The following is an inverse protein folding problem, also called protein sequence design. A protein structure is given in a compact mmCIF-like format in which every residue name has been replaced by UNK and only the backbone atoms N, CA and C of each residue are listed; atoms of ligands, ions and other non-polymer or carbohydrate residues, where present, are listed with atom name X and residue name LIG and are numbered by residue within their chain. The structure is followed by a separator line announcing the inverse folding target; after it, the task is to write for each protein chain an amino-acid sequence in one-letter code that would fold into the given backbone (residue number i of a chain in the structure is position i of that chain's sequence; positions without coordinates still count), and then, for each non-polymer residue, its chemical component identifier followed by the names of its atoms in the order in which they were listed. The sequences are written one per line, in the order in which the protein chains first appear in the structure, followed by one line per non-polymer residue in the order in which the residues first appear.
data_IF_469415606284
#
_entry.id   IF_469415606284
#
_cell.length_a   1.000
_cell.length_b   1.000
_cell.length_c   1.000
_cell.angle_alpha   90.00
_cell.angle_beta   90.00
_cell.angle_gamma   90.00
#
_symmetry.space_group_name_H-M   'P 1'
#
loop_
_entity.id
_entity.type
_entity.pdbx_description
1 polymer ?
#
# COMPACT_ATOMS: atom_id res chain seq x y z
N UNK A 1 3.23 1.25 -25.71
CA UNK A 1 4.13 1.51 -24.53
C UNK A 1 4.01 3.10 -24.17
N UNK A 2 3.26 3.54 -23.30
CA UNK A 2 3.37 5.23 -23.06
C UNK A 2 4.29 5.20 -21.52
N UNK A 3 5.74 5.59 -22.47
CA UNK A 3 6.60 6.12 -21.19
C UNK A 3 5.84 6.84 -20.24
N UNK A 4 5.65 6.76 -19.29
CA UNK A 4 5.23 7.39 -18.19
C UNK A 4 6.87 8.82 -17.41
N UNK A 5 6.30 9.59 -18.60
CA UNK A 5 7.55 10.98 -18.04
C UNK A 5 7.39 11.63 -17.14
N UNK A 6 8.11 10.88 -15.74
CA UNK A 6 8.20 10.97 -14.69
C UNK A 6 8.23 12.88 -14.38
N UNK A 7 7.46 13.22 -13.39
CA UNK A 7 7.70 14.54 -13.29
C UNK A 7 9.06 15.31 -13.02
N UNK A 8 9.85 15.88 -14.15
CA UNK A 8 11.15 16.33 -13.62
C UNK A 8 11.56 17.20 -12.45
N UNK A 9 10.58 17.36 -11.63
CA UNK A 9 11.10 17.83 -10.55
C UNK A 9 11.20 16.67 -9.32
N UNK A 10 10.52 15.68 -9.89
CA UNK A 10 10.58 14.17 -8.97
C UNK A 10 11.82 13.69 -9.13
N UNK A 11 12.45 13.54 -10.56
CA UNK A 11 13.72 12.64 -10.97
C UNK A 11 14.67 13.52 -10.16
N UNK A 12 14.79 14.65 -10.30
CA UNK A 12 15.72 15.81 -9.91
C UNK A 12 16.47 15.83 -8.40
N UNK A 13 14.58 15.40 -7.70
CA UNK A 13 14.78 15.06 -6.09
C UNK A 13 15.63 13.73 -5.76
N UNK A 14 15.02 12.46 -6.67
CA UNK A 14 15.95 11.02 -6.57
C UNK A 14 16.79 11.50 -6.95
N UNK A 15 17.52 11.88 -7.67
CA UNK A 15 18.66 12.14 -8.02
C UNK A 15 20.00 12.66 -7.15
N UNK A 16 19.19 13.61 -6.57
CA UNK A 16 20.01 14.29 -4.98
C UNK A 16 20.15 13.40 -4.20
N UNK A 17 18.89 12.74 -3.83
CA UNK A 17 18.76 11.75 -2.69
C UNK A 17 20.41 10.38 -2.78
N UNK A 18 19.97 10.21 -4.05
CA UNK A 18 21.28 9.01 -5.36
C UNK A 18 22.24 9.65 -4.61
N UNK A 19 22.72 10.36 -5.03
CA UNK A 19 23.75 11.04 -4.95
C UNK A 19 24.59 11.21 -3.17
N UNK A 20 23.66 11.85 -2.67
CA UNK A 20 23.91 11.72 -0.75
C UNK A 20 23.99 10.57 -0.14
N UNK A 21 23.62 9.88 -0.84
CA UNK A 21 23.22 7.82 -0.24
C UNK A 21 24.67 7.21 -0.43
N UNK A 22 25.19 7.78 -2.23
CA UNK A 22 26.27 7.12 -2.55
C UNK A 22 27.72 7.60 -2.06
N UNK A 23 27.57 8.74 -1.70
CA UNK A 23 28.47 9.78 -0.82
C UNK A 23 28.72 9.30 0.65
N UNK A 24 27.73 9.12 0.90
CA UNK A 24 27.45 8.37 2.38
C UNK A 24 28.24 7.29 2.60
N UNK A 25 27.65 6.46 1.44
CA UNK A 25 27.71 4.98 1.74
C UNK A 25 27.95 4.10 0.57
N UNK A 26 29.60 4.41 0.61
CA UNK A 26 30.34 3.89 -0.42
C UNK A 26 30.40 2.61 -0.76
N UNK A 27 29.95 1.55 0.35
CA UNK A 27 29.77 -0.19 0.21
C UNK A 27 28.79 -0.57 -0.03
N UNK A 28 27.60 0.24 -0.06
CA UNK A 28 26.45 0.07 -1.26
C UNK A 28 26.04 0.60 -2.69
N UNK A 29 25.63 0.06 -3.10
CA UNK A 29 25.26 0.26 -4.38
C UNK A 29 23.37 0.59 -4.07
N UNK A 30 23.25 2.16 -4.87
CA UNK A 30 21.41 2.73 -4.58
C UNK A 30 21.11 3.05 -5.90
N UNK A 31 19.99 2.58 -6.08
CA UNK A 31 19.29 3.01 -7.51
C UNK A 31 17.82 3.44 -7.01
N UNK A 32 17.32 4.08 -8.11
CA UNK A 32 15.93 3.85 -8.06
C UNK A 32 15.00 2.23 -7.97
N UNK A 33 13.69 2.66 -7.61
CA UNK A 33 13.16 1.26 -7.38
C UNK A 33 12.09 1.30 -8.46
N UNK A 34 12.09 0.06 -9.42
CA UNK A 34 10.53 0.15 -10.39
C UNK A 34 9.57 0.15 -9.94
N UNK A 35 9.72 -0.04 -8.79
CA UNK A 35 8.20 -0.20 -7.50
C UNK A 35 7.70 0.68 -6.52
N UNK A 36 7.83 2.19 -7.02
CA UNK A 36 7.24 3.16 -6.62
C UNK A 36 8.06 4.30 -6.07
N UNK A 37 7.91 4.97 -5.48
CA UNK A 37 8.62 6.54 -4.96
C UNK A 37 9.62 5.61 -3.83
N UNK A 38 10.82 4.86 -4.03
CA UNK A 38 11.54 4.39 -3.12
C UNK A 38 13.33 4.10 -3.66
N UNK A 39 14.11 3.93 -2.94
CA UNK A 39 15.58 3.50 -3.33
C UNK A 39 16.08 2.52 -2.51
N UNK A 40 15.95 1.79 -3.89
CA UNK A 40 17.07 0.47 -3.51
C UNK A 40 18.15 0.43 -3.16
N UNK A 41 19.14 -0.25 -1.85
CA UNK A 41 20.20 -0.17 -1.62
C UNK A 41 20.80 -2.00 -1.57
N UNK A 42 21.76 -2.28 -2.35
CA UNK A 42 22.15 -3.27 -2.32
C UNK A 42 23.95 -3.31 -2.02
N UNK A 43 23.66 -4.49 -1.26
CA UNK A 43 25.40 -4.76 -0.79
C UNK A 43 25.61 -6.45 -0.90
N UNK A 44 26.59 -7.39 -1.33
CA UNK A 44 26.70 -8.75 -1.60
C UNK A 44 25.01 -9.24 -1.64
N UNK A 45 25.02 -10.10 -0.57
CA UNK A 45 23.00 -10.75 -0.45
C UNK A 45 21.95 -9.82 0.41
N UNK A 46 22.37 -8.44 0.39
CA UNK A 46 21.56 -7.51 1.24
C UNK A 46 20.84 -6.50 0.28
N UNK A 47 19.24 -6.11 0.68
CA UNK A 47 18.52 -5.38 0.25
C UNK A 47 17.92 -4.82 0.75
N UNK A 48 18.10 -3.57 0.35
CA UNK A 48 17.28 -2.57 1.21
C UNK A 48 16.26 -1.72 0.56
N UNK A 49 15.15 -1.10 0.91
CA UNK A 49 14.31 -0.55 0.53
C UNK A 49 13.93 0.54 1.27
N UNK A 50 14.02 1.60 0.81
CA UNK A 50 13.96 3.30 1.48
C UNK A 50 12.91 4.01 0.82
N UNK A 51 11.50 4.30 1.50
CA UNK A 51 10.76 4.93 0.84
C UNK A 51 10.90 6.48 0.74
N UNK A 52 10.92 6.60 -0.32
CA UNK A 52 10.92 8.24 0.01
C UNK A 52 9.72 9.67 -0.34
N UNK A 53 8.74 8.37 0.30
CA UNK A 53 7.42 9.75 0.17
C UNK A 53 6.93 10.67 0.89
N UNK A 54 7.62 10.31 2.33
CA UNK A 54 7.17 10.84 3.65
C UNK A 54 8.14 12.08 3.35
N UNK A 55 9.40 12.05 2.98
CA UNK A 55 10.48 13.17 2.99
C UNK A 55 9.94 14.20 1.39
N UNK A 56 9.50 13.38 0.76
CA UNK A 56 8.72 14.16 -0.87
C UNK A 56 7.90 15.27 -0.51
N UNK A 57 7.20 14.97 0.32
CA UNK A 57 5.39 15.42 1.30
C UNK A 57 5.68 16.50 2.01
N UNK A 58 7.14 16.36 2.21
CA UNK A 58 7.73 17.52 3.71
C UNK A 58 8.42 18.33 2.84
N UNK A 59 9.02 18.10 1.89
CA UNK A 59 9.48 18.86 0.69
C UNK A 59 8.66 19.92 0.18
N UNK A 60 7.72 19.07 -0.25
CA UNK A 60 6.62 20.09 -0.80
C UNK A 60 5.45 20.89 -0.08
N UNK A 61 5.09 20.45 1.04
CA UNK A 61 4.99 21.26 2.46
C UNK A 61 5.97 22.80 2.22
N UNK A 62 6.71 22.66 2.27
CA UNK A 62 8.08 23.85 2.89
C UNK A 62 8.32 24.56 2.11
N UNK A 63 8.18 24.04 0.44
CA UNK A 63 8.33 24.74 -0.82
C UNK A 63 9.56 24.93 -1.03
N UNK A 64 10.57 24.48 -0.59
CA UNK A 64 11.99 23.93 -0.74
C UNK A 64 12.76 22.93 -0.27
N UNK A 65 13.49 22.35 -0.83
CA UNK A 65 14.17 21.15 -0.42
C UNK A 65 15.57 22.08 0.65
N UNK A 66 14.93 21.97 1.51
CA UNK A 66 15.95 22.01 2.62
C UNK A 66 16.80 20.61 2.41
N UNK A 67 18.09 21.20 2.40
CA UNK A 67 19.89 20.07 2.89
C UNK A 67 19.69 19.59 4.11
N UNK A 68 19.04 20.40 5.12
CA UNK A 68 19.26 19.67 6.36
C UNK A 68 18.48 18.45 6.53
N UNK A 69 16.88 18.80 5.96
CA UNK A 69 16.05 17.67 5.45
C UNK A 69 16.80 16.32 4.94
N UNK A 70 17.41 16.48 4.47
CA UNK A 70 18.00 15.33 2.88
C UNK A 70 19.14 14.96 3.82
N UNK A 71 19.55 15.10 4.43
CA UNK A 71 20.98 14.83 5.31
C UNK A 71 20.38 14.29 6.63
N UNK A 72 19.37 14.42 7.21
CA UNK A 72 19.20 13.97 8.63
C UNK A 72 18.27 12.73 8.02
N UNK A 73 17.37 12.70 7.03
CA UNK A 73 17.44 11.25 6.15
C UNK A 73 17.88 10.40 5.80
N UNK A 74 18.78 10.80 5.06
CA UNK A 74 20.35 10.22 4.95
C UNK A 74 20.76 9.56 6.01
N UNK A 75 21.14 10.11 7.15
CA UNK A 75 21.44 9.79 8.60
C UNK A 75 20.84 8.78 9.38
N UNK A 76 19.41 8.89 9.18
CA UNK A 76 18.32 7.85 9.46
C UNK A 76 18.26 6.49 8.52
N UNK A 77 19.18 6.71 8.06
CA UNK A 77 19.36 5.22 6.80
C UNK A 77 20.13 4.15 7.39
N UNK A 78 21.58 4.90 8.09
CA UNK A 78 22.69 4.34 8.86
C UNK A 78 22.12 3.01 9.52
N UNK A 79 21.18 2.90 10.71
CA UNK A 79 21.21 1.92 11.28
C UNK A 79 20.43 0.63 10.46
N UNK A 80 19.55 1.11 9.08
CA UNK A 80 19.29 0.03 8.08
C UNK A 80 20.19 -0.84 7.16
N UNK A 81 20.94 0.26 6.89
CA UNK A 81 21.98 -0.43 6.46
C UNK A 81 22.82 -1.34 7.23
N UNK A 82 23.17 -1.10 8.42
CA UNK A 82 23.71 -1.80 9.67
C UNK A 82 23.56 -3.45 9.62
N UNK A 83 22.04 -3.03 10.03
CA UNK A 83 21.11 -4.04 10.43
C UNK A 83 21.07 -5.49 9.25
N UNK A 84 21.08 -5.13 7.85
CA UNK A 84 21.23 -5.26 6.62
C UNK A 84 22.39 -6.09 6.30
N UNK A 85 23.63 -5.45 6.50
CA UNK A 85 25.09 -5.90 6.69
C UNK A 85 25.29 -7.38 7.88
N UNK A 86 24.34 -6.54 8.95
CA UNK A 86 25.12 -7.61 10.12
C UNK A 86 24.37 -9.37 10.04
N UNK A 87 23.36 -9.15 8.63
CA UNK A 87 22.84 -10.27 8.84
C UNK A 87 21.77 -10.62 9.60
N UNK A 88 21.34 -9.41 10.32
CA UNK A 88 20.35 -9.25 11.23
C UNK A 88 19.04 -9.52 10.39
N UNK A 89 18.79 -9.35 8.71
CA UNK A 89 17.75 -9.62 8.11
C UNK A 89 17.65 -11.53 8.30
N UNK A 90 19.05 -11.89 8.42
CA UNK A 90 18.92 -13.38 9.43
C UNK A 90 19.11 -13.33 10.69
N UNK A 91 18.81 -12.77 11.46
CA UNK A 91 18.32 -13.03 13.02
C UNK A 91 18.14 -14.55 13.37
N UNK A 92 19.18 -14.92 14.06
CA UNK A 92 18.60 -16.44 14.56
C UNK A 92 17.46 -16.41 15.06
N UNK A 93 17.12 -15.19 16.04
CA UNK A 93 15.94 -14.77 16.00
C UNK A 93 14.61 -14.82 15.16
N UNK A 94 13.85 -15.66 14.84
CA UNK A 94 12.73 -15.66 13.98
C UNK A 94 11.82 -14.37 13.94
N UNK A 95 10.88 -13.97 13.39
CA UNK A 95 10.54 -12.65 13.51
C UNK A 95 9.85 -12.40 14.78
N UNK A 96 9.98 -11.05 14.72
CA UNK A 96 9.11 -10.60 16.21
C UNK A 96 7.29 -10.88 16.34
N UNK A 97 6.76 -11.98 17.03
CA UNK A 97 5.42 -11.69 16.76
C UNK A 97 4.60 -10.35 17.07
N UNK A 98 5.02 -9.00 18.13
CA UNK A 98 4.17 -7.74 17.95
C UNK A 98 4.56 -7.04 17.05
N UNK A 99 5.13 -7.75 16.33
CA UNK A 99 5.76 -6.46 14.56
C UNK A 99 5.36 -6.88 13.55
N UNK A 100 5.02 -8.27 13.92
CA UNK A 100 3.61 -8.85 12.51
C UNK A 100 2.63 -8.42 11.87
N UNK A 101 2.27 -7.86 11.02
CA UNK A 101 1.21 -7.19 10.41
C UNK A 101 0.80 -7.96 9.41
N UNK A 102 -0.29 -7.88 8.84
CA UNK A 102 -0.84 -7.86 7.52
C UNK A 102 -0.13 -6.90 6.05
N UNK A 103 0.09 -7.43 5.09
CA UNK A 103 0.35 -5.97 4.59
C UNK A 103 -0.47 -6.56 3.21
N UNK A 104 -1.36 -5.56 2.57
CA UNK A 104 -1.90 -6.03 1.01
C UNK A 104 -1.15 -5.06 0.13
N UNK A 105 -1.03 -6.21 -1.03
CA UNK A 105 -0.20 -5.71 -2.39
C UNK A 105 -0.69 -6.67 -3.73
N UNK A 106 -0.47 -5.96 -4.76
CA UNK A 106 -0.97 -6.98 -6.31
C UNK A 106 -0.32 -8.50 -6.00
N UNK A 107 -0.87 -9.26 -6.23
CA UNK A 107 -0.14 -10.51 -7.42
C UNK A 107 0.79 -10.45 -7.87
N UNK A 108 0.87 -9.32 -8.75
CA UNK A 108 2.20 -9.14 -9.48
C UNK A 108 3.11 -8.50 -9.00
N UNK A 109 2.80 -7.71 -7.81
CA UNK A 109 4.11 -7.18 -6.95
C UNK A 109 4.67 -8.18 -5.80
N UNK A 110 3.81 -9.01 -5.54
CA UNK A 110 4.39 -10.43 -4.94
C UNK A 110 5.04 -11.26 -5.39
N UNK A 111 4.99 -11.59 -6.60
CA UNK A 111 5.44 -12.38 -7.74
C UNK A 111 6.89 -11.95 -7.72
N UNK A 112 7.11 -10.69 -7.28
CA UNK A 112 8.36 -10.03 -8.01
C UNK A 112 9.68 -10.26 -6.84
N UNK A 113 9.09 -10.35 -5.45
CA UNK A 113 9.77 -10.55 -4.12
C UNK A 113 10.20 -12.08 -4.23
N UNK A 114 11.73 -11.76 -3.65
CA UNK A 114 12.70 -13.29 -4.04
C UNK A 114 11.65 -13.86 -2.81
N UNK A 115 12.10 -15.83 -3.04
CA UNK A 115 11.02 -16.18 -2.14
C UNK A 115 9.62 -15.83 -2.22
N UNK A 116 8.76 -15.49 -3.42
CA UNK A 116 7.54 -15.05 -2.88
C UNK A 116 6.89 -16.12 -3.20
N UNK A 117 6.99 -17.24 -3.20
CA UNK A 117 6.19 -18.70 -3.50
C UNK A 117 6.25 -19.18 -1.59
N UNK A 118 7.21 -18.73 -0.67
CA UNK A 118 7.54 -19.20 0.49
C UNK A 118 6.69 -17.82 1.47
N UNK A 119 6.42 -17.02 1.42
CA UNK A 119 5.34 -16.22 2.06
C UNK A 119 4.15 -16.75 2.57
N UNK A 120 3.72 -16.48 3.56
CA UNK A 120 2.73 -16.95 4.06
C UNK A 120 1.85 -15.70 3.85
N UNK A 121 0.82 -16.09 3.05
CA UNK A 121 -0.08 -14.84 2.15
C UNK A 121 -1.87 -15.83 2.41
N UNK A 122 -2.20 -14.46 1.82
CA UNK A 122 -3.74 -14.90 1.45
C UNK A 122 -4.26 -14.07 0.47
N UNK A 123 -5.05 -15.29 -0.55
CA UNK A 123 -5.60 -14.57 -2.04
C UNK A 123 -6.80 -13.37 -0.91
N UNK A 124 -7.10 -12.44 -2.23
CA UNK A 124 -8.09 -11.23 -2.29
C UNK A 124 -8.91 -11.04 -3.22
N UNK A 125 -9.72 -10.72 -3.43
CA UNK A 125 -10.72 -9.87 -4.63
C UNK A 125 -10.00 -9.00 -5.75
N UNK A 126 -9.65 -9.10 -6.75
CA UNK A 126 -9.15 -8.08 -7.39
C UNK A 126 -8.07 -8.16 -7.67
N UNK A 127 -7.41 -9.60 -8.01
CA UNK A 127 -5.92 -10.05 -7.43
C UNK A 127 -4.99 -9.20 -6.49
N UNK A 128 -5.40 -8.99 -5.48
CA UNK A 128 -4.68 -8.56 -4.36
C UNK A 128 -4.58 -9.48 -3.63
N UNK A 129 -3.45 -9.38 -2.63
CA UNK A 129 -3.21 -10.48 -2.05
C UNK A 129 -2.38 -9.93 -0.63
N UNK A 130 -3.22 -10.58 0.49
CA UNK A 130 -2.77 -10.12 2.05
C UNK A 130 -1.39 -11.12 2.46
N UNK A 131 -0.45 -10.58 2.40
CA UNK A 131 0.74 -11.27 3.09
C UNK A 131 1.50 -11.10 4.39
N UNK A 132 2.47 -12.00 5.04
CA UNK A 132 2.54 -11.82 6.50
C UNK A 132 3.65 -10.83 6.21
N UNK A 133 3.86 -9.92 7.06
CA UNK A 133 5.48 -8.92 7.29
C UNK A 133 5.43 -8.41 8.89
N UNK A 134 6.97 -8.35 8.78
CA UNK A 134 7.21 -7.63 10.13
C UNK A 134 7.41 -6.38 9.78
N UNK A 135 6.45 -5.17 10.46
CA UNK A 135 6.56 -3.60 10.65
C UNK A 135 7.85 -3.50 10.96
N UNK A 136 8.56 -3.53 10.56
CA UNK A 136 10.28 -2.16 10.96
C UNK A 136 10.38 -1.00 11.63
N UNK A 137 10.63 -0.56 12.17
CA UNK A 137 11.10 1.18 12.26
C UNK A 137 11.54 1.88 11.06
N UNK A 138 10.74 3.26 10.81
CA UNK A 138 11.05 3.88 10.06
C UNK A 138 10.33 3.55 8.47
N UNK A 139 8.97 3.02 8.31
CA UNK A 139 8.64 2.77 7.42
C UNK A 139 8.87 1.74 6.52
N UNK A 140 9.87 0.53 6.99
CA UNK A 140 9.95 -0.67 6.29
C UNK A 140 8.93 -2.03 6.54
N UNK A 141 9.30 -2.52 5.81
CA UNK A 141 8.55 -4.38 5.90
C UNK A 141 9.23 -5.11 5.65
N UNK A 142 9.47 -6.18 6.16
CA UNK A 142 10.04 -7.59 5.94
C UNK A 142 9.00 -8.61 5.48
N UNK A 143 8.35 -8.79 4.73
CA UNK A 143 7.67 -10.08 4.22
C UNK A 143 8.25 -11.83 5.23
N UNK A 144 7.50 -12.10 5.65
CA UNK A 144 7.51 -13.44 6.47
C UNK A 144 7.40 -14.27 5.48
N UNK A 145 8.77 -15.67 5.45
CA UNK A 145 8.49 -16.71 4.69
C UNK A 145 8.00 -17.69 6.10
N UNK A 146 7.62 -18.84 5.35
CA UNK A 146 7.63 -20.02 6.16
C UNK A 146 8.81 -20.27 6.74
N UNK A 147 10.09 -20.37 5.98
CA UNK A 147 11.00 -20.87 6.58
C UNK A 147 11.88 -19.79 7.96
N UNK A 148 11.52 -18.30 8.14
CA UNK A 148 11.85 -17.77 8.82
C UNK A 148 10.79 -18.54 9.76
N UNK A 149 9.42 -18.44 9.81
CA UNK A 149 8.27 -19.05 10.83
C UNK A 149 9.24 -20.01 11.27
N UNK A 150 9.38 -21.08 10.70
CA UNK A 150 10.15 -22.34 11.22
C UNK A 150 11.61 -22.25 11.79
N UNK A 151 12.17 -21.37 11.04
CA UNK A 151 13.69 -21.19 12.01
C UNK A 151 13.09 -20.05 13.39
N UNK A 152 12.17 -19.70 13.56
CA UNK A 152 12.15 -18.86 14.54
C UNK A 152 10.94 -19.61 16.11
N UNK A 153 11.21 -21.14 14.88
CA UNK A 153 10.03 -21.94 16.43
C UNK A 153 8.94 -21.70 16.29
N UNK A 154 7.78 -20.78 14.92
CA UNK A 154 6.72 -20.46 15.14
C UNK A 154 5.35 -21.20 13.67
N UNK A 155 4.39 -21.65 14.40
CA UNK A 155 3.38 -22.22 14.14
C UNK A 155 3.16 -20.80 12.81
N UNK A 156 2.81 -20.95 11.69
CA UNK A 156 2.25 -20.14 10.91
C UNK A 156 0.96 -20.17 11.16
N UNK A 157 0.09 -20.60 11.92
CA UNK A 157 -1.45 -20.00 12.44
C UNK A 157 -1.00 -19.12 13.50
N UNK A 158 0.07 -19.17 14.08
CA UNK A 158 0.14 -18.18 15.18
C UNK A 158 0.44 -17.11 14.66
N UNK A 159 1.62 -17.02 13.81
CA UNK A 159 2.14 -15.86 12.70
C UNK A 159 0.48 -14.96 12.32
N UNK A 160 0.05 -15.71 11.58
CA UNK A 160 -1.27 -15.47 11.26
C UNK A 160 -2.08 -14.67 11.73
N UNK A 161 -2.67 -15.06 13.34
CA UNK A 161 -3.59 -14.72 14.68
C UNK A 161 -2.56 -13.25 15.04
N UNK A 162 -1.26 -13.44 15.33
CA UNK A 162 -0.43 -11.99 15.68
C UNK A 162 -0.35 -10.91 14.31
N UNK A 163 -0.48 -11.28 13.29
CA UNK A 163 -0.96 -10.59 12.28
C UNK A 163 -2.15 -9.85 12.29
N UNK A 164 -3.32 -10.36 12.51
CA UNK A 164 -4.94 -10.13 12.26
C UNK A 164 -4.93 -9.26 13.97
N UNK A 165 -4.30 -9.44 14.63
CA UNK A 165 -4.22 -8.50 16.10
C UNK A 165 -3.29 -6.95 16.01
N UNK A 166 -2.34 -7.46 15.69
CA UNK A 166 -1.19 -6.25 15.12
C UNK A 166 -1.91 -5.34 14.10
N UNK A 167 -1.96 -5.54 13.05
CA UNK A 167 -2.97 -4.94 12.26
C UNK A 167 -4.44 -4.16 12.90
N UNK A 168 -5.06 -4.54 13.34
CA UNK A 168 -6.10 -4.36 13.63
C UNK A 168 -5.46 -2.90 14.94
N UNK A 169 -4.71 -3.49 15.88
CA UNK A 169 -4.40 -2.17 16.46
C UNK A 169 -3.53 -1.01 16.05
N UNK A 170 -2.63 -1.72 14.89
CA UNK A 170 -1.98 -0.54 14.56
C UNK A 170 -3.11 0.60 13.63
N UNK A 171 -4.12 -0.01 13.15
CA UNK A 171 -5.07 0.82 12.68
C UNK A 171 -6.44 0.89 13.06
N UNK A 172 -6.34 0.83 14.64
CA UNK A 172 -7.58 1.12 15.01
C UNK A 172 -8.24 2.58 15.14
N UNK A 173 -7.49 3.66 14.33
CA UNK A 173 -7.88 5.38 14.34
C UNK A 173 -8.72 5.03 13.74
N UNK A 174 -9.50 4.30 12.44
CA UNK A 174 -10.44 4.01 12.02
C UNK A 174 -11.94 4.25 12.53
N UNK A 175 -11.60 3.77 13.82
CA UNK A 175 -12.78 4.03 14.95
C UNK A 175 -13.17 5.21 14.81
N UNK A 176 -12.45 5.91 15.42
CA UNK A 176 -12.68 7.72 15.38
C UNK A 176 -13.24 8.44 14.05
N UNK A 177 -12.60 7.75 12.94
CA UNK A 177 -13.34 8.69 11.09
C UNK A 177 -14.73 7.96 11.53
N UNK A 178 -15.06 6.65 11.65
CA UNK A 178 -16.51 5.65 11.69
C UNK A 178 -17.29 6.74 12.18
N UNK A 179 -17.16 7.75 13.54
CA UNK A 179 -17.44 8.40 14.20
C UNK A 179 -18.34 9.51 13.81
N UNK A 180 -17.43 10.27 12.91
CA UNK A 180 -17.70 11.62 12.01
C UNK A 180 -18.63 11.10 10.55
N UNK A 181 -19.71 11.89 10.32
CA UNK A 181 -20.51 11.90 9.19
C UNK A 181 -19.29 11.53 8.02
N UNK A 182 -20.01 10.95 7.43
CA UNK A 182 -19.24 10.45 5.92
C UNK A 182 -18.97 11.98 5.16
N UNK A 183 -18.21 12.15 4.31
CA UNK A 183 -18.16 13.13 3.64
C UNK A 183 -18.72 12.67 2.00
N UNK A 184 -20.12 13.51 1.58
CA UNK A 184 -20.91 12.37 0.25
C UNK A 184 -20.76 11.24 0.68
N UNK A 185 -21.29 11.04 1.62
CA UNK A 185 -21.54 9.29 1.78
C UNK A 185 -19.96 8.05 1.76
N UNK A 186 -18.61 9.27 1.71
CA UNK A 186 -17.36 8.33 2.15
C UNK A 186 -16.66 8.85 3.01
N UNK A 187 -16.23 7.80 3.81
CA UNK A 187 -14.32 8.07 4.91
C UNK A 187 -13.31 7.42 4.04
N UNK A 188 -12.22 9.01 4.42
CA UNK A 188 -11.00 8.57 3.69
C UNK A 188 -9.85 7.74 4.88
N UNK A 189 -9.16 7.18 4.60
CA UNK A 189 -8.21 6.46 5.85
C UNK A 189 -7.12 6.35 5.30
N UNK A 190 -6.55 7.25 5.73
CA UNK A 190 -4.76 7.27 5.52
C UNK A 190 -3.59 7.37 6.80
N UNK A 191 -4.19 6.90 7.55
CA UNK A 191 -3.41 6.86 9.00
C UNK A 191 -1.78 6.35 8.81
N UNK A 192 -1.66 5.22 7.82
CA UNK A 192 -0.32 4.87 7.94
C UNK A 192 -0.19 4.30 6.59
N UNK A 193 1.15 4.94 5.87
CA UNK A 193 1.08 5.02 4.99
C UNK A 193 1.63 3.70 4.04
N UNK A 194 2.05 2.67 4.91
CA UNK A 194 2.39 1.61 4.23
C UNK A 194 1.43 0.69 4.73
N UNK A 195 0.40 0.70 5.07
CA UNK A 195 -0.76 -0.42 5.68
C UNK A 195 -2.35 0.08 6.01
N UNK A 196 -2.23 1.30 5.43
CA UNK A 196 -4.41 2.02 5.30
C UNK A 196 -4.59 1.17 4.52
N UNK A 197 -3.99 0.63 3.74
CA UNK A 197 -5.28 -0.82 2.84
C UNK A 197 -5.55 -1.93 3.71
N UNK A 198 -4.50 -2.27 4.22
CA UNK A 198 -4.47 -3.80 5.22
C UNK A 198 -5.58 -3.69 6.09
N UNK A 199 -6.40 -2.30 6.40
CA UNK A 199 -7.82 -2.24 6.97
C UNK A 199 -9.10 -3.22 6.14
N UNK A 200 -8.54 -3.66 4.80
CA UNK A 200 -9.34 -4.72 4.63
C UNK A 200 -9.10 -6.32 4.97
N UNK A 201 -8.06 -6.58 5.65
CA UNK A 201 -8.10 -7.51 6.76
C UNK A 201 -8.28 -7.28 7.94
N UNK A 202 -8.77 -6.32 8.50
CA UNK A 202 -9.83 -6.13 9.96
C UNK A 202 -11.33 -6.36 9.74
N UNK A 203 -11.42 -7.57 10.18
CA UNK A 203 -12.86 -7.92 10.00
C UNK A 203 -13.55 -7.09 10.78
N UNK A 204 -13.25 -6.32 11.79
CA UNK A 204 -14.21 -5.23 12.85
C UNK A 204 -14.54 -4.00 11.99
N UNK A 205 -13.46 -3.95 10.88
CA UNK A 205 -13.57 -2.26 10.41
C UNK A 205 -14.49 -2.66 9.43
N UNK A 206 -14.35 -4.01 8.49
CA UNK A 206 -15.13 -4.67 7.38
C UNK A 206 -16.92 -4.45 7.92
N UNK A 207 -17.05 -5.14 9.00
CA UNK A 207 -18.32 -5.20 9.88
C UNK A 207 -19.12 -3.87 10.05
N UNK A 208 -17.61 -3.07 10.97
CA UNK A 208 -18.10 -1.74 11.02
C UNK A 208 -18.65 -0.98 9.53
N UNK A 209 -18.05 -0.71 9.22
CA UNK A 209 -18.50 0.11 7.55
C UNK A 209 -19.93 -0.44 7.24
N UNK A 210 -19.90 -1.78 6.69
CA UNK A 210 -20.99 -2.59 6.61
C UNK A 210 -22.01 -2.38 7.09
N UNK A 211 -22.19 -2.05 8.46
CA UNK A 211 -23.20 -1.84 9.25
C UNK A 211 -23.90 -0.43 8.97
N UNK A 212 -22.59 0.42 8.68
CA UNK A 212 -23.17 1.63 8.21
C UNK A 212 -24.12 1.89 7.21
N UNK A 213 -23.47 1.27 5.99
CA UNK A 213 -24.16 0.95 4.85
C UNK A 213 -25.41 0.23 4.71
N UNK A 214 -25.85 -0.46 6.12
CA UNK A 214 -27.01 -1.20 6.02
C UNK A 214 -26.99 -3.05 5.46
N UNK A 215 -25.81 -2.96 5.84
CA UNK A 215 -24.90 -4.66 5.63
C UNK A 215 -24.36 -4.87 4.54
N UNK A 216 -23.88 -3.84 3.58
CA UNK A 216 -22.75 -3.59 2.41
C UNK A 216 -22.07 -2.28 2.71
N UNK A 217 -20.96 -2.26 2.11
CA UNK A 217 -19.93 -1.03 2.10
C UNK A 217 -19.28 -0.75 0.38
N UNK A 218 -19.62 -0.19 -0.05
CA UNK A 218 -18.09 0.25 -0.90
C UNK A 218 -16.92 0.61 -0.41
N UNK A 219 -15.63 -0.40 -1.45
CA UNK A 219 -14.50 0.00 -0.87
C UNK A 219 -13.39 0.59 -1.89
N UNK A 220 -12.24 1.35 -1.66
CA UNK A 220 -11.78 1.90 -2.55
C UNK A 220 -10.27 1.60 -2.33
N UNK A 221 -9.25 0.53 -3.02
CA UNK A 221 -7.88 0.79 -2.02
C UNK A 221 -7.06 1.12 -3.67
N UNK A 222 -6.81 2.23 -3.49
CA UNK A 222 -6.42 2.69 -5.00
C UNK A 222 -4.79 2.91 -4.65
N UNK A 223 -4.08 2.88 -3.69
CA UNK A 223 -2.75 3.02 -2.84
C UNK A 223 -2.70 2.13 -1.70
N UNK A 224 -1.67 1.81 -1.29
CA UNK A 224 -1.35 1.21 -0.11
C UNK A 224 -1.58 1.68 1.03
N UNK A 225 -1.10 3.00 0.88
CA UNK A 225 -1.24 4.18 2.16
C UNK A 225 -3.33 4.92 1.82
N UNK A 226 -3.47 4.21 1.01
CA UNK A 226 -4.96 5.05 0.88
C UNK A 226 -6.08 3.64 1.38
N UNK A 227 -7.06 4.00 1.45
CA UNK A 227 -8.35 3.27 1.93
C UNK A 227 -9.62 3.96 1.84
N UNK A 228 -10.55 3.97 1.23
CA UNK A 228 -11.51 4.71 0.89
C UNK A 228 -13.20 3.55 1.04
N UNK A 229 -13.83 3.69 2.23
CA UNK A 229 -15.18 3.31 2.47
C UNK A 229 -16.09 4.50 1.71
N UNK A 230 -17.13 3.78 1.56
CA UNK A 230 -18.70 4.44 1.05
C UNK A 230 -19.85 3.88 1.32
N UNK A 231 -20.82 4.32 1.44
CA UNK A 231 -22.25 3.91 1.04
C UNK A 231 -22.55 3.41 -0.53
N UNK A 232 -22.93 2.49 -0.11
CA UNK A 232 -23.66 1.68 -1.69
C UNK A 232 -25.09 2.07 -1.56
N UNK A 233 -25.00 3.59 -2.31
CA UNK A 233 -27.01 4.47 -2.02
C UNK A 233 -25.92 5.24 -2.92
N UNK A 234 -27.49 5.04 -4.10
CA UNK A 234 -27.40 6.41 -5.24
C UNK A 234 -26.02 6.17 -6.29
N UNK A 235 -25.99 7.56 -6.73
CA UNK A 235 -24.85 7.71 -7.78
C UNK A 235 -23.45 7.38 -7.09
N UNK A 236 -23.33 7.07 -5.76
CA UNK A 236 -21.99 6.93 -5.27
C UNK A 236 -21.29 5.99 -5.28
N UNK A 237 -22.00 4.33 -6.09
CA UNK A 237 -20.88 3.33 -6.67
C UNK A 237 -20.04 4.11 -7.71
N UNK A 238 -20.74 4.74 -8.67
CA UNK A 238 -20.38 5.69 -10.02
C UNK A 238 -19.22 6.79 -10.01
N UNK A 239 -19.60 7.71 -8.71
CA UNK A 239 -18.71 8.66 -8.26
C UNK A 239 -17.27 7.65 -7.66
N UNK A 240 -17.60 6.89 -6.98
CA UNK A 240 -16.64 6.03 -6.30
C UNK A 240 -15.60 5.70 -6.92
N UNK A 241 -16.22 4.76 -8.09
CA UNK A 241 -15.68 4.10 -9.40
C UNK A 241 -14.45 5.30 -10.04
N UNK A 242 -15.33 6.37 -10.14
CA UNK A 242 -14.41 7.68 -10.98
C UNK A 242 -13.02 8.53 -10.12
N UNK A 243 -13.17 8.16 -8.88
CA UNK A 243 -12.29 9.16 -8.12
C UNK A 243 -11.37 7.68 -7.66
N UNK A 244 -11.76 6.04 -7.66
CA UNK A 244 -10.45 5.55 -7.40
C UNK A 244 -9.71 5.68 -8.35
N UNK A 245 -10.48 5.34 -10.08
CA UNK A 245 -9.33 5.43 -11.13
C UNK A 245 -8.40 6.39 -10.87
N UNK A 246 -8.97 7.73 -10.48
CA UNK A 246 -8.17 8.60 -10.80
C UNK A 246 -7.14 8.98 -9.28
N UNK A 247 -7.59 8.55 -8.60
CA UNK A 247 -6.60 7.82 -7.26
C UNK A 247 -5.96 6.91 -7.66
N UNK A 248 -6.10 5.74 -8.41
CA UNK A 248 -4.91 4.34 -8.91
C UNK A 248 -3.84 5.49 -9.68
N UNK A 249 -4.51 6.16 -10.90
CA UNK A 249 -3.43 6.81 -11.81
C UNK A 249 -2.53 7.37 -11.32
N UNK A 250 -2.60 8.18 -9.60
CA UNK A 250 -1.96 9.01 -9.40
C UNK A 250 -0.87 8.59 -7.97
N UNK A 251 -1.29 7.43 -8.01
CA UNK A 251 -0.53 6.41 -6.63
C UNK A 251 0.52 5.95 -6.86
N UNK A 252 1.30 6.24 -5.75
CA UNK A 252 2.95 5.94 -5.71
C UNK A 252 2.87 4.42 -5.29
N UNK A 253 2.18 3.56 -4.97
CA UNK A 253 2.12 2.18 -5.12
C UNK A 253 0.45 1.63 -5.26
N UNK A 254 0.41 1.44 -6.36
CA UNK A 254 -0.76 1.77 -7.04
C UNK A 254 -1.60 -0.21 -6.40
N UNK A 255 -2.64 -0.66 -6.25
CA UNK A 255 -2.91 -1.69 -5.54
C UNK A 255 -4.31 -1.96 -6.10
N UNK A 256 -5.54 -1.17 -6.57
CA UNK A 256 -6.60 -1.46 -7.14
C UNK A 256 -7.18 -0.49 -7.66
N UNK A 257 -8.18 -0.36 -9.16
CA UNK A 257 -8.21 0.91 -9.97
C UNK A 257 -9.87 0.09 -9.79
N UNK A 258 -10.41 -1.11 -9.00
CA UNK A 258 -11.87 -1.36 -9.02
C UNK A 258 -11.96 -1.39 -8.07
N UNK A 259 -13.94 -0.81 -8.27
CA UNK A 259 -14.62 -0.75 -7.07
C UNK A 259 -14.56 -2.39 -6.11
N UNK A 260 -14.52 -1.89 -5.21
CA UNK A 260 -14.67 -3.37 -4.02
C UNK A 260 -16.44 -3.17 -3.17
N UNK A 261 -16.85 -4.37 -2.54
CA UNK A 261 -17.65 -4.48 -1.59
C UNK A 261 -17.42 -5.11 -0.46
N UNK A 262 -17.97 -4.94 0.31
CA UNK A 262 -18.14 -5.95 1.30
C UNK A 262 -19.39 -6.15 2.04
N UNK A 263 -19.39 -7.67 2.35
CA UNK A 263 -20.23 -7.98 3.44
C UNK A 263 -20.44 -7.80 5.40
N UNK A 264 -19.23 -7.02 5.47
CA UNK A 264 -19.12 -7.20 6.88
C UNK A 264 -17.67 -8.37 7.06
N UNK A 265 -17.73 -9.50 6.31
CA UNK A 265 -16.68 -10.41 6.74
C UNK A 265 -15.86 -10.77 5.75
N UNK A 266 -16.34 -10.49 4.40
CA UNK A 266 -15.17 -10.80 3.14
C UNK A 266 -15.66 -9.16 2.21
N UNK A 267 -14.28 -9.29 0.97
CA UNK A 267 -14.27 -8.28 0.28
C UNK A 267 -14.18 -8.72 -0.92
N UNK A 268 -14.79 -8.27 -1.67
CA UNK A 268 -15.36 -8.72 -3.39
C UNK A 268 -15.66 -7.96 -4.32
N UNK A 269 -15.05 -8.47 -5.45
CA UNK A 269 -15.31 -6.90 -6.27
C UNK A 269 -16.99 -6.55 -6.77
N UNK A 270 -17.19 -5.26 -6.46
CA UNK A 270 -18.28 -5.00 -6.85
C UNK A 270 -19.07 -5.19 -7.68
N UNK A 271 -20.42 -5.60 -7.77
CA UNK A 271 -21.21 -6.12 -9.19
C UNK A 271 -20.67 -5.27 -10.79
N UNK A 272 -21.34 -4.51 -9.95
CA UNK A 272 -21.27 -3.11 -11.21
C UNK A 272 -19.93 -3.25 -11.71
N UNK A 273 -18.48 -3.53 -11.43
CA UNK A 273 -17.28 -4.09 -12.63
C UNK A 273 -17.88 -4.49 -13.61
N UNK A 274 -18.25 -5.82 -13.40
CA UNK A 274 -18.28 -6.79 -14.23
C UNK A 274 -19.40 -6.17 -15.14
N UNK A 275 -20.40 -4.89 -15.24
CA UNK A 275 -21.42 -4.94 -16.28
C UNK A 275 -20.53 -4.54 -17.60
N UNK A 276 -21.02 -4.48 -18.78
CA UNK A 276 -20.54 -4.43 -20.16
C UNK A 276 -20.80 -3.14 -19.94
N UNK A 277 -18.57 -2.44 -20.37
CA UNK A 277 -18.93 -0.86 -20.88
C UNK A 277 -20.03 -0.87 -21.99
N UNK A 278 -21.33 -0.30 -21.30
CA UNK A 278 -21.85 0.72 -22.33
C UNK A 278 -21.15 1.11 -23.76
N UNK A 279 -21.37 0.91 -24.98
CA UNK A 279 -20.25 1.37 -25.97
C UNK A 279 -20.97 2.91 -25.94
N UNK A 280 -20.03 3.90 -25.50
CA UNK A 280 -20.30 5.74 -25.64
C UNK A 280 -21.20 5.83 -26.92
N UNK A 281 -21.98 5.09 -27.35
CA UNK A 281 -22.77 5.22 -28.72
C UNK A 281 -23.93 5.97 -28.59
N UNK A 282 -24.71 6.25 -27.01
CA UNK A 282 -25.86 6.32 -26.51
C UNK A 282 -26.00 8.35 -26.68
N UNK A 283 -25.16 8.94 -27.12
CA UNK A 283 -24.60 10.94 -27.40
C UNK A 283 -25.35 11.25 -28.76
N UNK A 284 -25.33 10.15 -29.96
CA UNK A 284 -26.41 10.50 -30.71
C UNK A 284 -27.47 10.49 -31.36
N UNK A 285 -27.75 9.14 -30.22
CA UNK A 285 -29.45 8.83 -30.26
C UNK A 285 -30.15 10.49 -29.31
N UNK A 286 -29.27 10.29 -28.13
CA UNK A 286 -30.12 12.17 -27.50
C UNK A 286 -29.80 13.31 -28.15
N UNK A 287 -28.86 13.41 -29.01
CA UNK A 287 -28.85 14.52 -30.10
C UNK A 287 -29.64 14.55 -31.16
N UNK A 288 -30.24 13.26 -31.66
CA UNK A 288 -31.41 13.37 -32.77
C UNK A 288 -30.52 13.50 -34.20
N UNK A 289 -29.71 12.94 -34.14
CA UNK A 289 -28.33 12.83 -34.86
C UNK A 289 -28.69 11.90 -35.79
N UNK A 290 -29.21 11.59 -36.66
CA UNK A 290 -29.49 10.49 -37.79
C UNK A 290 -28.08 9.33 -38.24
N UNK A 291 -28.38 8.79 -38.40
CA UNK A 291 -27.35 7.52 -39.04
C UNK A 291 -26.69 8.76 -40.28
N UNK A 292 -25.57 8.58 -41.01
CA UNK A 292 -25.13 9.34 -42.14
C UNK A 292 -25.80 8.59 -43.33
#
# INVERSE_FOLDING_TARGET
MAESRLDPGRQQFVERILAQLRSRYPSWEFRESDQGFAVIGLKDHSRVSISLTTLHQAVQREGSVVPEEILRFVQGVAPRLSSAEAGEGNSSDGPQLDTIVWCVRTRKVINRYPRAAELLTRDMAAGLVAFVAEALPGEIMRGVSQDDAAAGGMDPSALAEAADRNTAVRLQGWRQLLEVAPVHGRWLFTQDSLFSSSLLMVEDFLRAVAARGRGSALLLAPDRGVLVAGLDEGENPAQMRHIGRRLYARANSPLCPQLLTTDGKSVFVHPSENLPRRPWGGWRQVLGLGEP
#
